data_IF_350647853973
#
_entry.id   IF_350647853973
#
_cell.length_a   1.000
_cell.length_b   1.000
_cell.length_c   1.000
_cell.angle_alpha   90.00
_cell.angle_beta   90.00
_cell.angle_gamma   90.00
#
_symmetry.space_group_name_H-M   'P 1'
#
loop_
_entity.id
_entity.type
_entity.pdbx_description
1 polymer ?
#
# COMPACT_ATOMS: atom_id res chain seq x y z
N UNK A 1 -10.25 2.82 18.63
CA UNK A 1 -9.60 1.72 17.70
C UNK A 1 -10.87 0.96 16.83
N UNK A 2 -11.75 1.91 16.79
CA UNK A 2 -12.91 1.34 15.51
C UNK A 2 -13.21 2.11 14.87
N UNK A 3 -12.42 2.97 14.24
CA UNK A 3 -12.45 3.89 12.64
C UNK A 3 -12.30 2.86 11.51
N UNK A 4 -11.50 2.08 11.27
CA UNK A 4 -10.56 1.50 10.26
C UNK A 4 -11.38 0.20 9.85
N UNK A 5 -12.85 0.51 10.03
CA UNK A 5 -13.60 -0.95 9.51
C UNK A 5 -14.04 -0.94 8.46
N UNK A 6 -14.71 0.53 8.43
CA UNK A 6 -15.66 1.15 7.58
C UNK A 6 -15.00 0.92 6.02
N UNK A 7 -13.66 0.75 5.90
CA UNK A 7 -12.57 0.60 4.60
C UNK A 7 -12.55 -0.74 4.05
N UNK A 8 -12.89 -1.89 4.43
CA UNK A 8 -12.64 -3.64 4.45
C UNK A 8 -11.16 -3.40 4.51
N UNK A 9 -10.45 -2.90 4.84
CA UNK A 9 -9.22 -3.13 5.25
C UNK A 9 -8.81 -3.51 6.40
N UNK A 10 -8.16 -4.60 6.59
CA UNK A 10 -7.47 -4.96 7.89
C UNK A 10 -6.42 -3.87 8.41
N UNK A 11 -6.58 -3.82 9.44
CA UNK A 11 -5.63 -2.42 10.28
C UNK A 11 -4.09 -3.19 9.53
N UNK A 12 -4.26 -4.44 9.51
CA UNK A 12 -2.58 -4.75 8.91
C UNK A 12 -2.22 -4.53 7.31
N UNK A 13 -3.16 -4.01 6.66
CA UNK A 13 -2.88 -4.17 5.59
C UNK A 13 -2.92 -2.29 5.29
N UNK A 14 -3.25 -1.38 5.97
CA UNK A 14 -3.26 -0.22 6.17
C UNK A 14 -1.71 0.12 7.08
N UNK A 15 -1.36 -0.38 7.30
CA UNK A 15 0.38 -0.27 8.22
C UNK A 15 0.92 -1.07 7.13
N UNK A 16 0.44 -1.91 6.68
CA UNK A 16 1.51 -1.96 5.28
C UNK A 16 1.76 -1.20 4.17
N UNK A 17 0.18 -0.52 4.05
CA UNK A 17 0.43 0.80 2.83
C UNK A 17 1.63 1.71 3.51
N UNK A 18 1.27 2.21 5.00
CA UNK A 18 2.33 3.58 5.05
C UNK A 18 3.51 3.55 5.49
N UNK A 19 3.93 1.56 5.63
CA UNK A 19 5.03 1.26 5.95
C UNK A 19 5.86 1.84 4.13
N UNK A 20 5.13 1.09 2.88
CA UNK A 20 5.18 1.10 1.76
C UNK A 20 5.23 2.95 1.40
N UNK A 21 4.36 3.46 1.79
CA UNK A 21 4.49 4.40 1.53
C UNK A 21 5.34 5.83 1.91
N UNK A 22 5.89 5.34 3.39
CA UNK A 22 6.82 5.91 3.87
C UNK A 22 8.57 5.29 2.85
N UNK A 23 8.88 3.92 2.69
CA UNK A 23 9.84 3.78 1.98
C UNK A 23 9.77 4.83 0.52
N UNK A 24 9.09 5.31 -0.34
CA UNK A 24 8.64 6.09 -1.39
C UNK A 24 9.19 7.53 -0.59
N UNK A 25 8.48 7.88 0.50
CA UNK A 25 8.97 9.44 0.36
C UNK A 25 10.70 9.05 1.35
N UNK A 26 11.35 8.20 1.55
CA UNK A 26 12.04 8.54 2.14
C UNK A 26 13.35 8.12 0.81
N UNK A 27 12.84 7.93 0.00
CA UNK A 27 13.39 7.49 -1.83
C UNK A 27 13.67 8.63 -2.15
N UNK A 28 12.22 9.55 -1.79
CA UNK A 28 12.21 10.93 -2.77
C UNK A 28 12.82 12.03 -1.88
N UNK A 29 13.52 11.61 -0.64
CA UNK A 29 14.13 12.48 0.34
C UNK A 29 13.19 13.83 0.87
N UNK A 30 11.94 12.49 0.97
CA UNK A 30 10.92 13.17 1.48
C UNK A 30 10.48 13.59 2.84
N UNK A 31 10.56 14.34 4.10
CA UNK A 31 10.41 14.59 5.17
C UNK A 31 9.47 13.61 6.04
N UNK A 32 8.41 14.32 4.63
CA UNK A 32 7.12 13.51 5.43
C UNK A 32 6.25 12.92 4.56
N UNK A 33 5.72 11.97 4.54
CA UNK A 33 4.70 10.93 3.92
C UNK A 33 3.70 12.04 2.67
N UNK A 34 3.81 12.61 1.95
CA UNK A 34 2.44 13.30 1.04
C UNK A 34 1.84 11.90 0.07
N UNK A 35 0.72 12.79 0.03
CA UNK A 35 -0.24 12.28 -0.65
C UNK A 35 0.30 11.43 -1.69
N UNK A 36 1.35 11.66 -2.82
CA UNK A 36 1.84 11.21 -3.76
C UNK A 36 3.12 10.09 -3.49
N UNK A 37 3.23 9.80 -2.34
CA UNK A 37 3.39 8.78 -1.90
C UNK A 37 2.61 7.59 -1.69
N UNK A 38 1.53 7.74 -0.74
CA UNK A 38 0.14 6.72 -0.88
C UNK A 38 -0.26 6.52 -2.18
N UNK A 39 0.04 7.26 -2.93
CA UNK A 39 -0.89 7.02 -4.58
C UNK A 39 0.20 5.89 -5.14
N UNK A 40 1.31 6.08 -5.02
CA UNK A 40 2.44 4.72 -5.06
C UNK A 40 2.01 3.81 -4.85
N UNK A 41 2.22 3.65 -3.55
CA UNK A 41 1.92 2.66 -2.51
C UNK A 41 0.71 1.93 -2.76
N UNK A 42 -0.20 2.37 -3.34
CA UNK A 42 -1.55 1.99 -3.74
C UNK A 42 -1.07 1.14 -4.78
N UNK A 43 -0.66 1.99 -6.03
CA UNK A 43 -0.86 1.53 -7.39
C UNK A 43 0.09 0.00 -7.21
N UNK A 44 1.06 -0.15 -6.23
CA UNK A 44 2.42 -1.00 -6.10
C UNK A 44 1.09 -2.11 -5.51
N UNK A 45 0.85 -1.93 -4.37
CA UNK A 45 -0.41 -2.69 -4.08
C UNK A 45 -1.23 -3.15 -5.01
N UNK A 46 -2.08 -2.46 -5.96
CA UNK A 46 -2.54 -3.33 -7.28
C UNK A 46 -2.12 -3.93 -7.95
N UNK A 47 -0.64 -3.57 -8.28
CA UNK A 47 0.19 -4.61 -8.78
C UNK A 47 -0.15 -5.69 -8.04
N UNK A 48 0.56 -5.71 -7.11
CA UNK A 48 0.97 -7.18 -6.23
C UNK A 48 -0.52 -7.88 -6.07
N UNK A 49 -1.67 -7.02 -5.70
CA UNK A 49 -2.85 -8.11 -6.02
C UNK A 49 -3.10 -8.38 -7.64
N UNK A 50 -2.31 -8.40 -9.00
CA UNK A 50 -3.03 -8.67 -10.21
C UNK A 50 -1.79 -10.04 -10.15
N UNK A 51 -0.84 -9.47 -9.74
CA UNK A 51 0.67 -10.38 -9.90
C UNK A 51 0.15 -11.59 -9.37
N UNK A 52 -0.06 -11.48 -7.89
CA UNK A 52 -0.34 -13.49 -7.04
C UNK A 52 -1.70 -13.78 -8.00
N UNK A 53 -2.70 -12.90 -8.54
CA UNK A 53 -3.92 -13.41 -9.35
C UNK A 53 -3.15 -14.31 -10.42
N UNK A 54 -1.99 -13.33 -11.22
CA UNK A 54 -1.60 -14.33 -12.70
C UNK A 54 -0.68 -15.22 -12.35
N UNK A 55 -0.13 -15.21 -11.02
CA UNK A 55 0.84 -16.71 -10.37
C UNK A 55 -0.28 -17.49 -10.52
N UNK A 56 -1.34 -17.53 -9.67
CA UNK A 56 -2.45 -18.68 -9.06
C UNK A 56 -2.85 -19.15 -10.63
N UNK A 57 -3.15 -18.33 -11.70
CA UNK A 57 -3.51 -18.88 -13.02
C UNK A 57 -2.19 -19.56 -13.84
N UNK A 58 -1.45 -19.25 -13.07
CA UNK A 58 -0.17 -19.91 -14.39
C UNK A 58 0.25 -21.11 -13.29
N UNK A 59 0.04 -21.34 -12.24
CA UNK A 59 -0.29 -23.23 -11.36
C UNK A 59 -1.37 -23.84 -11.47
#
# INVERSE_FOLDING_TARGET
EQTLTQLGLSIRAWQRLLKVARTIADLAEAEEIERRHLQEALSYRAIDRMLNHLQKMMA
#
